data_IF_571120488893
#
_entry.id   IF_571120488893
#
_cell.length_a   1.000
_cell.length_b   1.000
_cell.length_c   1.000
_cell.angle_alpha   90.00
_cell.angle_beta   90.00
_cell.angle_gamma   90.00
#
_symmetry.space_group_name_H-M   'P 1'
#
loop_
_entity.id
_entity.type
_entity.pdbx_description
1 polymer ?
#
# COMPACT_ATOMS: atom_id res chain seq x y z
N UNK A 1 14.12 10.19 19.43
CA UNK A 1 15.28 9.15 19.41
C UNK A 1 16.04 8.43 20.18
N UNK A 2 15.37 7.62 20.96
CA UNK A 2 16.05 7.10 21.58
C UNK A 2 17.35 5.89 20.86
N UNK A 3 18.73 6.60 21.26
CA UNK A 3 19.35 6.15 20.62
C UNK A 3 19.73 4.77 20.85
N UNK A 4 20.21 3.49 20.21
CA UNK A 4 20.74 2.54 20.18
C UNK A 4 21.95 1.77 21.55
N UNK A 5 20.93 1.70 22.40
CA UNK A 5 21.04 0.39 23.52
C UNK A 5 21.74 -0.64 22.93
N UNK A 6 21.43 -1.20 22.26
CA UNK A 6 21.80 -2.19 21.71
C UNK A 6 21.53 -2.42 19.88
N UNK A 7 22.61 -3.50 19.59
CA UNK A 7 22.68 -3.76 17.81
C UNK A 7 21.39 -4.99 17.96
N UNK A 8 20.65 -4.73 18.98
CA UNK A 8 19.94 -6.19 18.72
C UNK A 8 18.67 -5.51 18.69
N UNK A 9 18.42 -4.84 19.23
CA UNK A 9 16.77 -3.90 19.15
C UNK A 9 16.97 -2.25 19.45
N UNK A 10 16.19 -1.74 18.37
CA UNK A 10 15.68 -0.54 18.45
C UNK A 10 14.49 0.16 18.55
N UNK A 11 13.99 0.55 19.67
CA UNK A 11 12.28 0.58 19.90
C UNK A 11 11.85 2.27 19.78
N UNK A 12 11.27 2.51 18.52
CA UNK A 12 10.52 3.94 18.26
C UNK A 12 8.89 3.97 18.42
N UNK A 13 8.32 4.46 20.12
CA UNK A 13 7.46 4.76 19.56
C UNK A 13 7.09 5.99 19.10
N UNK A 14 5.61 5.98 18.60
CA UNK A 14 5.41 7.20 18.01
C UNK A 14 3.82 7.80 18.15
N UNK A 15 3.61 8.57 17.79
CA UNK A 15 2.08 9.07 17.94
C UNK A 15 1.99 9.89 16.51
N UNK A 16 1.00 9.92 15.74
CA UNK A 16 0.03 10.57 14.53
C UNK A 16 -1.31 11.08 14.78
N UNK A 17 -1.71 11.88 14.51
CA UNK A 17 -2.60 12.48 14.39
C UNK A 17 -3.29 13.34 13.50
N UNK A 18 -4.65 12.96 12.66
CA UNK A 18 -5.49 13.67 11.76
C UNK A 18 -6.81 14.64 12.04
N UNK A 19 -6.57 16.03 11.86
CA UNK A 19 -7.69 16.56 11.84
C UNK A 19 -8.18 17.23 10.82
N UNK A 20 -9.20 17.10 10.01
CA UNK A 20 -9.76 17.53 8.82
C UNK A 20 -10.95 17.92 9.38
N UNK A 21 -11.53 19.30 8.30
CA UNK A 21 -12.76 19.55 8.56
C UNK A 21 -13.41 19.38 7.41
N UNK A 22 -14.71 19.31 7.15
CA UNK A 22 -15.11 19.11 5.76
C UNK A 22 -15.79 20.78 5.02
N UNK A 23 -15.13 20.36 4.15
CA UNK A 23 -15.74 21.94 3.11
C UNK A 23 -16.75 21.72 2.80
N UNK A 24 -17.74 22.30 2.74
CA UNK A 24 -19.17 22.78 3.19
C UNK A 24 -19.45 23.13 1.52
N UNK A 25 -18.68 23.61 0.66
CA UNK A 25 -18.80 23.75 -0.83
C UNK A 25 -17.87 23.03 -1.39
N UNK A 26 -17.40 21.78 -1.09
CA UNK A 26 -16.02 21.11 -1.81
C UNK A 26 -16.67 20.39 -2.60
N UNK A 27 -16.81 20.84 -4.04
CA UNK A 27 -16.34 19.75 -5.09
C UNK A 27 -15.46 18.86 -4.93
N UNK A 28 -14.78 18.51 -4.52
CA UNK A 28 -13.83 17.82 -4.02
C UNK A 28 -13.92 16.67 -3.16
N UNK A 29 -13.97 15.35 -3.50
CA UNK A 29 -14.27 14.24 -2.54
C UNK A 29 -13.47 13.68 -1.47
N UNK A 30 -12.34 14.68 -1.56
CA UNK A 30 -11.36 14.23 -0.25
C UNK A 30 -11.65 15.16 1.15
N UNK A 31 -12.73 15.99 0.79
CA UNK A 31 -12.46 16.68 2.04
C UNK A 31 -14.30 16.85 2.34
N UNK A 32 -15.06 15.65 2.17
CA UNK A 32 -16.45 15.65 2.31
C UNK A 32 -16.90 15.14 3.89
N UNK A 33 -15.91 14.42 4.80
CA UNK A 33 -16.16 14.29 5.96
C UNK A 33 -15.76 14.97 7.22
N UNK A 34 -15.84 15.89 8.71
CA UNK A 34 -15.06 15.86 9.36
C UNK A 34 -14.42 14.63 9.72
N UNK A 35 -13.27 15.00 9.94
CA UNK A 35 -12.50 13.57 10.74
C UNK A 35 -11.46 13.80 11.82
N UNK A 36 -11.31 13.38 12.94
CA UNK A 36 -10.43 13.02 13.90
C UNK A 36 -10.03 11.80 14.45
N UNK A 37 -8.44 11.69 13.68
CA UNK A 37 -8.15 10.38 13.79
C UNK A 37 -6.89 10.37 14.31
N UNK A 38 -6.67 9.75 15.55
CA UNK A 38 -5.73 9.56 16.50
C UNK A 38 -4.53 7.55 16.03
N UNK A 39 -3.12 8.14 15.76
CA UNK A 39 -2.90 7.14 15.65
C UNK A 39 -1.42 6.62 16.32
N UNK A 40 -1.36 6.24 17.62
CA UNK A 40 -0.44 5.61 18.38
C UNK A 40 0.34 4.44 17.72
N UNK A 41 1.30 4.27 17.75
CA UNK A 41 2.04 3.28 17.02
C UNK A 41 3.76 2.64 17.60
N UNK A 42 4.04 1.77 17.11
CA UNK A 42 5.78 1.72 17.59
C UNK A 42 6.35 1.18 16.27
N UNK A 43 7.81 0.96 15.76
CA UNK A 43 8.83 0.56 15.30
C UNK A 43 10.07 -0.31 16.59
N UNK A 44 9.95 -1.94 15.81
CA UNK A 44 10.86 -2.04 16.29
C UNK A 44 12.19 -2.81 15.69
N UNK A 45 13.40 -2.44 15.67
CA UNK A 45 13.83 -3.34 14.30
C UNK A 45 15.51 -3.05 15.27
N UNK A 46 16.20 -4.05 14.75
CA UNK A 46 17.55 -4.38 14.48
C UNK A 46 17.86 -5.23 13.83
N UNK A 47 19.35 -6.11 14.46
CA UNK A 47 20.44 -7.24 13.97
C UNK A 47 20.68 -8.13 15.07
N UNK A 48 20.21 -9.45 14.67
CA UNK A 48 20.59 -10.66 16.00
C UNK A 48 21.94 -11.01 14.95
N UNK A 49 23.20 -10.61 15.32
CA UNK A 49 24.25 -10.90 14.97
C UNK A 49 24.30 -10.43 13.68
N UNK A 50 25.26 -12.08 13.14
CA UNK A 50 24.73 -11.82 11.81
C UNK A 50 24.04 -12.67 11.15
N UNK A 51 23.25 -13.32 11.47
CA UNK A 51 21.93 -14.14 11.61
C UNK A 51 20.89 -13.60 10.88
N UNK A 52 20.40 -12.29 11.49
CA UNK A 52 19.27 -11.84 10.50
C UNK A 52 18.96 -10.49 11.06
N UNK A 53 18.51 -9.36 10.24
CA UNK A 53 17.96 -8.15 10.70
C UNK A 53 16.26 -8.67 10.51
N UNK A 54 15.97 -7.07 11.46
CA UNK A 54 14.78 -7.41 10.91
C UNK A 54 13.84 -6.24 11.85
N UNK A 55 12.29 -5.53 10.70
CA UNK A 55 11.83 -4.50 11.13
C UNK A 55 10.56 -4.60 11.09
N UNK A 56 9.70 -4.38 12.60
CA UNK A 56 8.28 -4.65 12.87
C UNK A 56 7.86 -3.06 13.22
N UNK A 57 6.63 -2.86 12.44
CA UNK A 57 5.76 -1.78 12.88
C UNK A 57 4.39 -2.13 13.00
N UNK A 58 3.48 -1.52 14.33
CA UNK A 58 2.35 -1.64 14.19
C UNK A 58 1.82 -0.50 14.42
N UNK A 59 0.85 -0.07 14.01
CA UNK A 59 -0.25 0.78 13.96
C UNK A 59 -1.82 0.74 14.60
N UNK A 60 -2.09 1.50 15.76
CA UNK A 60 -4.03 1.64 15.89
C UNK A 60 -4.36 2.64 15.47
N UNK A 61 -5.79 3.10 14.62
CA UNK A 61 -6.38 4.28 14.64
C UNK A 61 -7.77 4.13 15.73
N UNK A 62 -7.99 5.09 16.09
CA UNK A 62 -9.27 5.43 16.43
C UNK A 62 -9.47 7.07 16.82
N UNK A 63 -10.53 6.80 16.27
CA UNK A 63 -11.45 8.39 16.19
C UNK A 63 -12.90 8.35 15.70
N UNK A 64 -12.80 9.16 14.94
CA UNK A 64 -14.47 9.03 14.53
C UNK A 64 -14.34 10.05 12.54
N UNK A 65 -15.13 9.30 11.49
CA UNK A 65 -15.51 10.46 10.81
C UNK A 65 -17.32 10.96 10.68
N UNK A 66 -17.25 11.60 10.62
CA UNK A 66 -18.24 12.38 10.46
C UNK A 66 -18.97 13.09 9.07
N UNK A 67 -20.69 13.04 8.30
CA UNK A 67 -20.37 13.72 7.20
C UNK A 67 -21.42 14.52 7.66
N UNK A 68 -21.35 15.66 7.23
CA UNK A 68 -22.52 16.78 7.72
C UNK A 68 -23.32 16.80 7.06
N UNK A 69 -23.14 16.06 5.52
CA UNK A 69 -24.70 15.81 4.98
C UNK A 69 -25.56 14.63 5.27
N UNK A 70 -25.41 13.90 5.82
CA UNK A 70 -26.25 13.08 6.08
C UNK A 70 -26.16 12.72 7.69
N UNK A 71 -25.94 13.83 8.64
CA UNK A 71 -25.59 13.57 9.88
C UNK A 71 -24.54 12.66 10.56
N UNK A 72 -24.52 11.86 9.75
CA UNK A 72 -23.76 9.57 10.09
C UNK A 72 -22.15 10.30 10.69
N UNK A 73 -22.02 9.45 11.85
CA UNK A 73 -20.72 9.45 12.34
C UNK A 73 -20.94 7.90 12.88
N UNK A 74 -19.52 7.85 11.70
CA UNK A 74 -18.85 6.57 12.16
C UNK A 74 -17.49 5.99 13.11
N UNK A 75 -17.36 5.23 13.53
CA UNK A 75 -15.98 5.43 15.00
C UNK A 75 -14.94 4.35 13.87
N UNK A 76 -13.77 5.84 13.52
CA UNK A 76 -12.60 4.78 13.14
C UNK A 76 -12.23 3.79 14.50
N UNK A 77 -12.07 2.43 14.04
CA UNK A 77 -11.36 1.29 14.70
C UNK A 77 -10.27 0.41 13.62
N UNK A 78 -9.08 0.88 13.33
CA UNK A 78 -8.56 0.13 12.51
C UNK A 78 -6.95 -0.39 13.21
N UNK A 79 -6.16 -1.27 12.55
CA UNK A 79 -5.00 -1.30 12.79
C UNK A 79 -4.30 -1.94 11.08
N UNK A 80 -3.03 -1.51 11.27
CA UNK A 80 -1.64 -1.48 10.13
C UNK A 80 -0.65 -2.11 10.58
N UNK A 81 0.23 -3.25 10.32
CA UNK A 81 1.51 -3.75 10.94
C UNK A 81 1.76 -4.15 9.62
N UNK A 82 3.53 -4.24 9.55
CA UNK A 82 4.82 -4.39 8.55
C UNK A 82 5.58 -5.64 9.71
N UNK A 83 6.08 -6.61 8.72
CA UNK A 83 7.15 -7.30 9.53
C UNK A 83 7.53 -7.46 8.61
N UNK A 84 9.52 -7.29 8.19
CA UNK A 84 10.33 -7.83 7.85
C UNK A 84 11.20 -8.14 8.72
N UNK A 85 12.01 -9.56 7.51
CA UNK A 85 12.69 -10.32 8.32
C UNK A 85 14.31 -10.44 7.32
N UNK A 86 15.16 -10.50 7.18
CA UNK A 86 16.15 -10.42 6.49
C UNK A 86 17.81 -11.04 7.05
N UNK A 87 18.09 -11.66 5.48
CA UNK A 87 19.32 -11.77 5.90
C UNK A 87 20.75 -11.84 4.48
N UNK A 88 21.92 -10.97 4.95
CA UNK A 88 22.63 -10.59 4.31
C UNK A 88 24.32 -11.71 4.16
N UNK A 89 23.88 -12.94 3.31
CA UNK A 89 25.35 -13.85 2.87
C UNK A 89 26.81 -13.11 2.29
N UNK A 90 27.85 -13.95 3.28
CA UNK A 90 29.00 -13.34 3.21
C UNK A 90 29.15 -13.51 2.03
N UNK A 91 29.41 -12.93 0.64
CA UNK A 91 29.62 -13.32 -0.44
C UNK A 91 29.82 -11.62 -1.07
N UNK A 92 30.73 -11.98 -2.24
CA UNK A 92 31.28 -10.72 -3.27
C UNK A 92 30.11 -9.59 -3.47
N UNK A 93 29.22 -10.25 -3.45
CA UNK A 93 28.10 -9.73 -4.04
C UNK A 93 26.83 -9.26 -3.15
N UNK A 94 26.91 -9.85 -1.96
CA UNK A 94 26.75 -9.44 -0.74
C UNK A 94 25.08 -9.51 -0.61
N UNK A 95 24.71 -10.60 -1.39
CA UNK A 95 23.18 -11.10 -1.77
C UNK A 95 22.64 -11.19 -0.10
N UNK A 96 21.39 -10.06 -0.09
CA UNK A 96 20.25 -10.63 0.96
C UNK A 96 19.31 -10.61 0.30
N UNK A 97 18.37 -11.89 0.98
CA UNK A 97 17.39 -12.47 1.16
C UNK A 97 16.26 -11.88 2.22
N UNK A 98 15.52 -11.07 1.69
CA UNK A 98 14.14 -10.64 2.73
C UNK A 98 12.60 -11.35 2.43
N UNK A 99 12.10 -11.47 3.47
CA UNK A 99 10.98 -12.08 3.73
C UNK A 99 9.80 -10.43 4.49
N UNK A 100 8.61 -10.12 3.89
CA UNK A 100 7.87 -9.23 3.91
C UNK A 100 6.70 -9.60 4.43
N UNK A 101 5.97 -9.31 5.25
CA UNK A 101 4.32 -9.04 5.45
C UNK A 101 4.05 -7.50 5.96
N UNK A 102 2.86 -6.94 4.85
CA UNK A 102 2.27 -6.25 5.32
C UNK A 102 1.00 -6.53 5.62
N UNK A 103 -0.11 -5.86 6.38
CA UNK A 103 -1.19 -6.02 7.08
C UNK A 103 -2.04 -4.49 7.15
N UNK A 104 -2.74 -4.00 6.55
CA UNK A 104 -3.56 -3.13 6.97
C UNK A 104 -5.24 -3.45 6.48
N UNK A 105 -5.72 -3.22 8.29
CA UNK A 105 -7.42 -3.84 7.99
C UNK A 105 -8.18 -3.04 7.35
N UNK A 106 -9.51 -3.92 6.60
CA UNK A 106 -10.27 -3.44 5.39
C UNK A 106 -11.59 -3.12 6.80
N UNK A 107 -12.70 -2.52 6.06
CA UNK A 107 -14.42 -2.15 6.80
C UNK A 107 -15.25 -3.87 6.06
N UNK A 108 -15.36 -4.52 7.39
CA UNK A 108 -15.95 -5.78 6.82
C UNK A 108 -17.44 -5.45 6.89
N UNK A 109 -17.98 -4.63 7.33
CA UNK A 109 -19.42 -4.42 7.32
C UNK A 109 -19.59 -2.76 7.89
N UNK A 110 -19.67 -2.07 6.42
CA UNK A 110 -19.79 -0.51 6.22
C UNK A 110 -21.43 -0.17 6.51
N UNK A 111 -22.32 -1.04 7.19
CA UNK A 111 -23.54 -0.63 7.91
C UNK A 111 -23.53 -0.43 9.28
N UNK A 112 -22.36 -1.13 10.00
CA UNK A 112 -22.14 -1.15 11.65
C UNK A 112 -22.28 -0.17 12.73
N UNK A 113 -21.64 1.19 11.68
CA UNK A 113 -21.23 2.44 12.86
C UNK A 113 -19.71 2.20 12.70
N UNK A 114 -19.13 1.70 12.61
CA UNK A 114 -18.01 1.06 12.49
C UNK A 114 -17.00 1.29 11.10
N UNK A 115 -16.12 2.10 11.21
CA UNK A 115 -15.14 2.33 9.83
C UNK A 115 -13.78 1.52 10.35
N UNK A 116 -13.47 -0.24 10.04
CA UNK A 116 -12.39 -0.35 10.50
C UNK A 116 -11.33 -0.49 9.11
N UNK A 117 -11.50 0.04 8.36
CA UNK A 117 -10.17 0.05 7.49
C UNK A 117 -9.51 1.32 7.54
N UNK A 118 -7.89 0.53 7.40
CA UNK A 118 -7.05 1.35 7.58
C UNK A 118 -6.79 2.52 6.82
N UNK A 119 -6.58 3.69 7.30
CA UNK A 119 -6.16 4.81 6.49
C UNK A 119 -4.51 5.38 6.70
N UNK A 120 -4.38 5.52 5.57
CA UNK A 120 -2.78 5.71 5.60
C UNK A 120 -2.68 6.80 5.49
N UNK A 121 -3.11 7.82 6.17
CA UNK A 121 -3.32 9.40 6.21
C UNK A 121 -2.09 10.25 5.57
N UNK A 122 -1.43 10.14 5.08
CA UNK A 122 -0.07 10.34 4.21
C UNK A 122 1.28 9.46 3.75
N UNK A 123 1.04 9.61 3.01
CA UNK A 123 2.21 8.84 2.01
C UNK A 123 2.03 8.04 0.89
N UNK A 124 3.20 7.57 -0.08
CA UNK A 124 3.11 7.16 -1.30
C UNK A 124 3.15 5.90 -1.36
N UNK A 125 2.12 5.37 -2.82
CA UNK A 125 2.32 3.34 -2.37
C UNK A 125 3.76 2.79 -2.88
N UNK A 126 4.34 3.78 -3.18
CA UNK A 126 5.87 2.70 -3.75
C UNK A 126 6.32 2.31 -2.87
N UNK A 127 6.27 2.45 -1.63
CA UNK A 127 6.63 1.14 -0.60
C UNK A 127 5.76 -0.14 -0.52
N UNK A 128 4.49 -0.04 -1.19
CA UNK A 128 3.97 -1.24 -1.55
C UNK A 128 3.72 -1.96 -2.65
N UNK A 129 3.95 -0.90 -3.98
CA UNK A 129 4.08 -1.38 -5.13
C UNK A 129 4.40 -0.77 -5.82
N UNK A 130 5.37 -0.57 -6.75
CA UNK A 130 6.46 0.53 -7.24
C UNK A 130 5.45 1.27 -8.62
N UNK A 131 4.53 0.62 -8.62
CA UNK A 131 3.40 1.13 -10.00
C UNK A 131 2.26 1.61 -9.17
N UNK A 132 2.42 2.27 -8.20
CA UNK A 132 1.05 2.77 -7.42
C UNK A 132 -0.29 1.72 -7.33
N UNK A 133 -0.05 0.48 -7.88
CA UNK A 133 -1.11 -0.23 -8.04
C UNK A 133 -2.43 -0.47 -6.53
N UNK A 134 -1.12 -0.80 -5.72
CA UNK A 134 -1.11 -1.22 -4.19
C UNK A 134 -1.36 -0.72 -3.68
N UNK A 135 -1.67 -0.18 -2.63
CA UNK A 135 -1.53 0.97 -1.40
C UNK A 135 -1.94 0.43 0.05
N UNK A 136 -1.17 1.22 1.05
CA UNK A 136 -1.44 0.28 2.77
C UNK A 136 -2.72 0.72 3.15
N UNK A 137 -3.97 -0.08 2.61
CA UNK A 137 -5.43 -0.05 3.08
C UNK A 137 -5.92 -1.21 2.48
N UNK A 138 -6.81 -1.84 3.11
CA UNK A 138 -7.63 -3.08 3.07
C UNK A 138 -6.34 -4.13 2.34
N UNK A 139 -5.44 -4.28 3.11
CA UNK A 139 -4.09 -4.76 2.39
C UNK A 139 -3.68 -6.06 2.97
N UNK A 140 -3.38 -7.27 2.79
CA UNK A 140 -2.42 -8.31 2.95
C UNK A 140 -1.48 -8.31 2.01
N UNK A 141 -0.25 -8.16 1.90
CA UNK A 141 0.84 -8.33 1.25
C UNK A 141 2.03 -8.96 1.33
N UNK A 142 2.13 -9.99 1.57
CA UNK A 142 3.13 -10.89 1.99
C UNK A 142 4.34 -10.82 0.32
N UNK A 143 5.39 -10.30 0.64
CA UNK A 143 6.27 -10.18 -0.51
C UNK A 143 7.69 -10.93 -0.08
N UNK A 144 8.28 -11.66 -0.88
CA UNK A 144 10.03 -11.88 -0.78
C UNK A 144 10.77 -11.13 -2.02
N UNK A 145 11.83 -10.61 -1.31
CA UNK A 145 12.87 -9.56 -2.25
C UNK A 145 14.42 -10.48 -1.98
N UNK A 146 15.24 -9.92 -3.03
CA UNK A 146 16.43 -9.99 -3.05
C UNK A 146 17.02 -8.77 -3.32
N UNK A 147 18.49 -8.32 -3.03
CA UNK A 147 19.09 -7.61 -3.23
C UNK A 147 20.82 -7.77 -3.73
N UNK A 148 21.06 -7.85 -4.57
CA UNK A 148 22.51 -7.86 -5.23
C UNK A 148 23.27 -6.65 -4.93
N UNK A 149 24.92 -6.40 -4.92
CA UNK A 149 25.46 -5.50 -4.29
C UNK A 149 26.76 -5.88 -5.57
N UNK A 150 26.75 -6.43 -6.77
CA UNK A 150 28.14 -6.64 -7.40
C UNK A 150 29.50 -6.04 -7.04
N UNK A 151 29.05 -4.24 -6.95
CA UNK A 151 30.24 -3.23 -6.97
C UNK A 151 29.85 -2.35 -6.15
N UNK A 152 30.48 -1.49 -5.89
CA UNK A 152 30.04 -0.32 -4.57
C UNK A 152 29.28 1.01 -5.75
N UNK A 153 29.25 0.57 -6.76
CA UNK A 153 28.06 1.40 -7.71
C UNK A 153 26.81 0.70 -8.11
N UNK A 154 26.57 -0.32 -8.32
CA UNK A 154 25.96 -1.23 -8.61
C UNK A 154 25.17 -2.23 -7.65
N UNK A 155 23.82 -2.16 -7.75
CA UNK A 155 22.85 -2.65 -7.11
C UNK A 155 21.58 -2.85 -7.99
N UNK A 156 21.32 -4.29 -7.60
CA UNK A 156 20.28 -4.59 -8.25
C UNK A 156 18.92 -5.48 -7.15
N UNK A 157 17.49 -5.33 -7.45
CA UNK A 157 16.96 -5.57 -6.45
C UNK A 157 15.64 -6.30 -7.29
N UNK A 158 15.42 -7.43 -6.60
CA UNK A 158 14.18 -8.43 -6.94
C UNK A 158 13.36 -8.84 -6.43
N UNK A 159 11.56 -8.17 -6.60
CA UNK A 159 10.61 -8.18 -5.67
C UNK A 159 9.69 -9.29 -6.15
N UNK A 160 8.88 -10.09 -5.49
CA UNK A 160 7.89 -10.76 -6.22
C UNK A 160 6.70 -10.34 -4.83
N UNK A 161 5.80 -10.45 -5.07
CA UNK A 161 4.65 -9.34 -3.99
C UNK A 161 3.52 -10.87 -4.41
N UNK A 162 2.61 -11.07 -3.15
CA UNK A 162 1.19 -11.44 -3.98
C UNK A 162 0.39 -10.17 -2.96
N UNK A 163 -1.07 -10.14 -3.53
CA UNK A 163 -1.84 -8.88 -2.93
C UNK A 163 -3.19 -9.48 -2.84
N UNK A 164 -3.78 -9.16 -1.51
CA UNK A 164 -5.10 -9.82 -1.13
C UNK A 164 -5.55 -8.63 -0.72
N UNK A 165 -6.90 -8.50 -0.40
CA UNK A 165 -7.87 -7.92 0.35
C UNK A 165 -7.92 -8.12 1.53
N UNK A 166 -7.75 -7.30 2.72
CA UNK A 166 -7.86 -7.74 4.17
C UNK A 166 -9.61 -7.86 4.48
N UNK A 167 -10.38 -6.93 4.04
CA UNK A 167 -11.95 -7.43 3.66
C UNK A 167 -12.34 -7.43 2.10
N UNK A 168 -12.85 -8.53 2.10
CA UNK A 168 -13.09 -8.98 0.36
C UNK A 168 -14.63 -8.03 0.08
N UNK A 169 -15.29 -7.57 1.54
CA UNK A 169 -16.52 -6.10 1.17
C UNK A 169 -15.82 -5.18 0.90
N UNK A 170 -14.90 -4.91 1.44
CA UNK A 170 -14.28 -3.26 1.17
C UNK A 170 -13.81 -3.12 -0.10
N UNK A 171 -13.12 -1.71 -0.36
CA UNK A 171 -12.20 -1.53 -1.68
C UNK A 171 -11.14 -1.64 -1.35
N UNK A 172 -10.55 -1.82 -2.72
CA UNK A 172 -8.94 -2.24 -2.73
C UNK A 172 -8.23 -0.81 -3.40
N UNK A 173 -8.41 -0.22 -3.75
CA UNK A 173 -8.32 1.26 -3.76
C UNK A 173 -8.69 2.81 -3.02
N UNK A 174 -8.26 3.77 -2.97
CA UNK A 174 -8.56 5.36 -2.03
C UNK A 174 -8.64 6.10 -3.54
N UNK A 175 -7.49 6.10 -4.44
CA UNK A 175 -7.32 7.59 -4.89
C UNK A 175 -8.30 7.26 -6.21
N UNK A 176 -8.99 6.28 -6.64
CA UNK A 176 -10.16 6.43 -7.60
C UNK A 176 -11.29 6.30 -7.26
N UNK A 177 -11.15 6.02 -5.61
CA UNK A 177 -12.82 6.39 -5.52
C UNK A 177 -13.29 7.59 -5.02
N UNK A 178 -12.15 8.29 -5.04
CA UNK A 178 -12.49 9.98 -4.58
C UNK A 178 -13.15 11.08 -5.74
N UNK A 179 -13.60 9.86 -6.51
CA UNK A 179 -14.42 10.89 -7.83
C UNK A 179 -15.50 9.97 -8.38
N UNK A 180 -15.51 8.64 -8.02
CA UNK A 180 -16.11 7.80 -8.87
C UNK A 180 -16.99 7.07 -7.50
N UNK A 181 -16.68 6.94 -6.40
CA UNK A 181 -17.52 6.35 -5.17
C UNK A 181 -18.36 7.17 -4.55
N UNK A 182 -18.57 8.48 -4.83
CA UNK A 182 -19.06 9.61 -4.16
C UNK A 182 -20.60 9.58 -4.97
N UNK A 183 -20.67 8.61 -6.03
CA UNK A 183 -21.41 8.57 -6.90
C UNK A 183 -21.86 7.40 -6.24
N UNK A 184 -23.17 7.16 -5.44
CA UNK A 184 -23.82 6.33 -4.42
C UNK A 184 -24.37 5.33 -5.40
N UNK A 185 -24.09 5.22 -6.79
CA UNK A 185 -25.10 4.59 -7.80
C UNK A 185 -23.99 3.85 -8.06
N UNK A 186 -22.66 3.87 -8.24
CA UNK A 186 -21.63 2.75 -8.62
C UNK A 186 -21.16 2.84 -7.78
N UNK A 187 -21.08 1.13 -7.30
CA UNK A 187 -19.97 1.03 -6.19
C UNK A 187 -18.26 0.81 -6.38
N UNK A 188 -18.26 1.38 -7.78
CA UNK A 188 -17.03 1.34 -7.93
C UNK A 188 -16.34 0.02 -8.35
N UNK A 189 -15.54 -0.10 -9.45
CA UNK A 189 -15.15 -1.50 -9.51
C UNK A 189 -14.39 -2.20 -8.67
N UNK A 190 -13.31 -1.35 -7.74
CA UNK A 190 -12.89 -1.61 -7.11
C UNK A 190 -12.90 -1.54 -5.71
N UNK A 191 -14.53 -2.32 -5.51
CA UNK A 191 -15.34 -3.07 -4.11
C UNK A 191 -16.61 -3.56 -4.56
N UNK A 192 -16.26 -4.95 -3.61
CA UNK A 192 -17.49 -5.69 -3.96
C UNK A 192 -18.23 -6.07 -2.56
N UNK A 193 -19.69 -5.15 -2.39
CA UNK A 193 -20.29 -5.56 -1.00
C UNK A 193 -20.47 -6.92 -0.74
N UNK A 194 -20.49 -7.91 -1.86
CA UNK A 194 -21.10 -8.98 -1.95
C UNK A 194 -20.02 -9.96 -1.32
N UNK A 195 -18.86 -9.51 -1.32
CA UNK A 195 -17.78 -10.24 -1.69
C UNK A 195 -17.35 -11.17 -2.16
N UNK A 196 -18.46 -11.56 -3.26
CA UNK A 196 -18.34 -12.53 -4.40
C UNK A 196 -17.09 -12.63 -5.11
N UNK A 197 -16.39 -11.25 -5.35
CA UNK A 197 -15.41 -11.34 -5.94
C UNK A 197 -14.18 -12.01 -5.81
N UNK A 198 -14.30 -12.34 -4.48
CA UNK A 198 -13.06 -13.22 -3.93
C UNK A 198 -11.86 -11.77 -3.19
N UNK A 199 -11.04 -12.81 -2.58
CA UNK A 199 -9.96 -10.93 -2.04
C UNK A 199 -8.72 -11.21 -3.10
N UNK A 200 -8.16 -12.27 -3.65
CA UNK A 200 -6.93 -12.33 -4.20
C UNK A 200 -6.73 -11.23 -5.50
N UNK A 201 -6.12 -10.01 -4.96
CA UNK A 201 -5.85 -8.78 -5.63
C UNK A 201 -4.96 -8.79 -7.02
N UNK A 202 -4.04 -10.06 -6.65
CA UNK A 202 -3.37 -10.52 -7.57
C UNK A 202 -1.74 -10.29 -7.27
N UNK A 203 -0.59 -10.61 -8.07
CA UNK A 203 0.84 -10.61 -7.68
C UNK A 203 1.58 -9.35 -8.75
N UNK A 204 2.31 -9.63 -7.98
CA UNK A 204 3.89 -8.32 -8.99
C UNK A 204 5.24 -9.07 -8.77
N UNK A 205 5.89 -9.14 -10.01
CA UNK A 205 7.46 -9.31 -9.88
C UNK A 205 7.72 -7.30 -10.07
N UNK A 206 8.96 -7.32 -9.39
CA UNK A 206 10.08 -5.90 -9.34
C UNK A 206 11.21 -6.05 -10.11
N UNK A 207 11.33 -5.45 -10.48
CA UNK A 207 13.25 -5.47 -10.71
C UNK A 207 13.69 -3.40 -11.07
N UNK A 208 14.46 -3.80 -10.14
CA UNK A 208 15.29 -2.70 -10.11
C UNK A 208 16.86 -2.66 -10.18
N UNK A 209 17.47 -1.46 -10.41
CA UNK A 209 18.49 -1.67 -11.12
C UNK A 209 19.27 0.14 -10.57
N UNK A 210 20.28 0.07 -9.72
CA UNK A 210 20.71 0.99 -9.13
C UNK A 210 22.36 1.51 -9.68
N UNK A 211 22.35 2.76 -10.03
CA UNK A 211 24.15 2.99 -10.28
C UNK A 211 24.14 3.71 -9.71
N UNK A 212 24.85 4.33 -8.95
CA UNK A 212 25.97 5.56 -8.24
C UNK A 212 26.94 6.20 -9.62
N UNK A 213 26.27 6.92 -10.38
CA UNK A 213 27.43 7.72 -11.81
C UNK A 213 28.54 8.11 -11.21
N UNK A 214 28.22 9.20 -9.82
CA UNK A 214 29.33 9.84 -8.72
C UNK A 214 28.73 9.73 -7.44
N UNK A 215 29.52 10.55 -6.57
CA UNK A 215 29.05 10.28 -5.08
C UNK A 215 27.30 11.33 -4.85
N UNK A 216 27.07 12.25 -5.86
CA UNK A 216 26.40 13.14 -5.91
C UNK A 216 25.31 12.52 -6.56
N UNK A 217 24.99 11.69 -8.06
CA UNK A 217 24.84 11.46 -8.71
C UNK A 217 24.07 9.99 -8.99
N UNK A 218 23.11 9.76 -8.45
CA UNK A 218 22.24 8.08 -8.45
C UNK A 218 21.70 8.11 -9.83
N UNK A 219 21.70 7.35 -10.18
CA UNK A 219 20.18 6.54 -11.39
C UNK A 219 19.84 5.10 -11.17
N UNK A 220 18.55 5.11 -11.32
CA UNK A 220 17.60 3.47 -10.80
C UNK A 220 16.71 3.83 -12.22
N UNK A 221 16.79 2.52 -12.56
CA UNK A 221 15.67 1.60 -13.65
C UNK A 221 15.03 1.06 -12.87
N UNK A 222 13.57 0.92 -12.98
CA UNK A 222 13.19 0.39 -12.41
C UNK A 222 11.63 -0.29 -13.53
N UNK A 223 11.03 -2.17 -13.31
CA UNK A 223 10.32 -2.29 -13.74
C UNK A 223 9.59 -3.19 -13.00
N UNK A 224 7.83 -3.18 -12.97
CA UNK A 224 7.06 -3.58 -12.20
C UNK A 224 5.97 -4.43 -13.61
N UNK A 225 6.12 -5.72 -13.38
CA UNK A 225 5.08 -6.33 -14.53
C UNK A 225 3.47 -7.06 -12.82
N UNK A 226 2.42 -5.93 -13.17
CA UNK A 226 1.71 -6.97 -12.69
C UNK A 226 0.32 -7.38 -12.95
N UNK A 227 0.74 -8.57 -12.33
CA UNK A 227 -0.64 -9.78 -13.10
C UNK A 227 -1.76 -9.65 -11.93
N UNK A 228 -3.76 -9.47 -12.40
CA UNK A 228 -4.17 -9.20 -11.84
C UNK A 228 -4.97 -10.71 -11.03
N UNK A 229 -5.19 -10.94 -9.83
CA UNK A 229 -6.09 -11.94 -9.38
C UNK A 229 -7.45 -11.82 -9.53
N UNK A 230 -8.25 -13.13 -8.68
CA UNK A 230 -9.73 -12.87 -9.19
C UNK A 230 -10.70 -11.77 -8.71
N UNK A 231 -10.18 -10.69 -7.73
CA UNK A 231 -10.79 -9.96 -6.88
C UNK A 231 -10.72 -9.02 -8.53
N UNK A 232 -9.81 -8.28 -8.94
CA UNK A 232 -9.42 -7.27 -10.12
C UNK A 232 -10.88 -7.54 -11.03
N UNK A 233 -10.05 -8.87 -11.63
CA UNK A 233 -11.08 -9.69 -13.23
C UNK A 233 -12.34 -9.36 -12.85
N UNK A 234 -13.02 -9.94 -11.84
CA UNK A 234 -14.22 -10.03 -11.57
C UNK A 234 -14.65 -8.55 -11.61
N UNK A 235 -14.40 -7.75 -10.89
CA UNK A 235 -14.75 -5.95 -10.80
C UNK A 235 -14.65 -5.72 -11.68
N UNK A 236 -13.63 -6.08 -12.89
CA UNK A 236 -13.56 -5.73 -14.11
C UNK A 236 -14.67 -6.01 -14.97
N UNK A 237 -14.94 -7.14 -15.13
CA UNK A 237 -16.59 -7.79 -15.71
C UNK A 237 -17.74 -7.25 -15.17
N UNK A 238 -18.05 -7.28 -14.18
CA UNK A 238 -19.13 -6.47 -13.52
C UNK A 238 -19.33 -4.77 -13.41
N UNK A 239 -18.09 -4.45 -14.02
CA UNK A 239 -18.10 -2.99 -14.52
C UNK A 239 -19.69 -2.64 -15.09
N UNK A 240 -20.61 -1.72 -14.97
CA UNK A 240 -21.18 -0.86 -15.62
C UNK A 240 -20.82 -0.44 -17.21
N UNK A 241 -20.04 -0.07 -16.98
CA UNK A 241 -18.92 0.47 -18.66
C UNK A 241 -18.90 -0.48 -19.19
N UNK A 242 -18.76 -2.13 -18.88
CA UNK A 242 -18.58 -2.74 -19.42
C UNK A 242 -20.04 -3.38 -20.18
N UNK A 243 -20.79 -3.42 -19.65
CA UNK A 243 -22.25 -4.00 -19.59
C UNK A 243 -23.09 -2.69 -21.05
N UNK A 244 -22.86 -1.62 -20.92
CA UNK A 244 -23.53 -0.78 -21.29
C UNK A 244 -22.78 -0.26 -22.90
N UNK A 245 -22.15 -0.73 -23.24
CA UNK A 245 -21.33 -0.78 -24.80
C UNK A 245 -20.30 0.76 -24.82
N UNK A 246 -20.03 1.07 -24.01
CA UNK A 246 -19.21 2.48 -23.96
C UNK A 246 -17.76 1.85 -24.14
N UNK A 247 -17.42 3.11 -25.59
CA UNK A 247 -16.23 2.84 -26.00
C UNK A 247 -14.89 2.32 -25.46
N UNK A 248 -14.54 2.13 -24.35
CA UNK A 248 -13.89 1.32 -23.28
C UNK A 248 -13.30 0.21 -23.43
N UNK A 249 -12.00 -0.52 -23.64
CA UNK A 249 -11.81 -1.92 -24.33
C UNK A 249 -12.49 -2.66 -23.30
N UNK A 250 -13.16 -2.39 -22.45
CA UNK A 250 -13.95 -3.89 -21.74
C UNK A 250 -13.89 -4.93 -22.29
N UNK A 251 -14.17 -5.14 -24.01
CA UNK A 251 -14.67 -6.25 -24.82
C UNK A 251 -13.79 -7.47 -25.04
N UNK A 252 -12.48 -6.81 -24.91
CA UNK A 252 -11.32 -7.93 -25.33
C UNK A 252 -10.02 -8.28 -24.52
N UNK A 253 -9.48 -6.97 -23.52
CA UNK A 253 -8.88 -7.43 -22.89
C UNK A 253 -8.64 -6.96 -21.28
N UNK A 254 -9.70 -8.08 -20.83
CA UNK A 254 -9.93 -7.91 -19.22
C UNK A 254 -9.35 -8.68 -18.26
N UNK A 255 -7.78 -8.15 -18.45
CA UNK A 255 -6.61 -8.89 -17.72
C UNK A 255 -6.43 -7.95 -16.71
N UNK A 256 -6.51 -6.48 -16.65
CA UNK A 256 -5.92 -6.17 -15.86
C UNK A 256 -4.86 -6.14 -15.21
N UNK A 257 -3.80 -6.27 -15.97
CA UNK A 257 -2.58 -6.71 -15.90
C UNK A 257 -2.54 -5.00 -16.23
N UNK A 258 -0.95 -4.91 -15.62
CA UNK A 258 -0.09 -3.40 -15.91
C UNK A 258 1.23 -3.78 -15.95
N UNK A 259 2.05 -2.88 -16.45
CA UNK A 259 3.30 -3.12 -17.44
C UNK A 259 3.58 -1.46 -16.67
N UNK A 260 4.75 -1.47 -15.65
CA UNK A 260 5.33 0.06 -15.70
C UNK A 260 6.65 -0.23 -15.78
N UNK A 261 7.34 0.66 -16.35
CA UNK A 261 8.79 1.42 -16.36
C UNK A 261 8.98 3.01 -15.71
N UNK A 262 10.00 2.99 -15.47
CA UNK A 262 10.67 4.32 -14.54
C UNK A 262 12.11 4.50 -14.44
N UNK A 263 12.57 5.72 -14.83
CA UNK A 263 13.77 6.37 -14.74
C UNK A 263 13.74 7.10 -13.85
N UNK A 264 14.90 7.02 -13.00
CA UNK A 264 14.79 8.47 -11.33
C UNK A 264 16.26 9.06 -11.83
N UNK A 265 16.30 9.34 -11.45
CA UNK A 265 17.86 10.71 -11.31
C UNK A 265 18.00 11.21 -10.41
N UNK A 266 18.29 10.81 -9.12
CA UNK A 266 18.67 11.43 -7.87
C UNK A 266 20.03 12.28 -7.92
N UNK A 267 19.86 13.85 -7.62
CA UNK A 267 20.90 14.91 -7.54
C UNK A 267 20.86 15.06 -5.82
N UNK A 268 22.29 15.20 -5.18
CA UNK A 268 22.38 15.40 -4.14
C UNK A 268 23.15 16.86 -4.09
N UNK A 269 22.65 18.22 -3.87
CA UNK A 269 23.42 19.55 -3.94
C UNK A 269 24.40 19.95 -3.28
N UNK A 270 24.09 19.00 -1.86
CA UNK A 270 24.78 19.56 -0.83
C UNK A 270 26.37 18.55 -0.50
#
# INVERSE_FOLDING_TARGET
HWRKWSDIVTLQPYYMGQKQTADPNGFTTTNRLDREIHMPGFRAYGKVGKLFDYDVSYNHQLGYNHDPLTQATTRQDAQGYTIEVGRTFDHPWKPKLMGFYGYASGDRNPNDGEDNRFDRFFGFARPWSADHYVIYENLKAPKIRMDFQPTQKLGFELTYAWYFLASKRDRMFDILDGNISNTIKDPGFNRDRTGQSGDFAGHAFEGRIRYQVTPKIGATLGYTHFTAGDFVKNRIAASPSCATGHIHPCVDHRSGNTDFLYFEVLISLL
#
